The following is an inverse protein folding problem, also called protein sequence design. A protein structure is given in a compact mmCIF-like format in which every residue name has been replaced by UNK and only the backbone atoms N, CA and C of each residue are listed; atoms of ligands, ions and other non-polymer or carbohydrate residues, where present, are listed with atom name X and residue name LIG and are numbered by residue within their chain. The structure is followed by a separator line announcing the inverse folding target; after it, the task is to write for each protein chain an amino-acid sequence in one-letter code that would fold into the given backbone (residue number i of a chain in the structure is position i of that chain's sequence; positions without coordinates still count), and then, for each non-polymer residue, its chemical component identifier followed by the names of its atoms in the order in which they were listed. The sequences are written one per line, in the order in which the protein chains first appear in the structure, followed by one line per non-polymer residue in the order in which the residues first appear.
data_IF_745866287192
#
_entry.id   IF_745866287192
#
_cell.length_a   1.000
_cell.length_b   1.000
_cell.length_c   1.000
_cell.angle_alpha   90.00
_cell.angle_beta   90.00
_cell.angle_gamma   90.00
#
_symmetry.space_group_name_H-M   'P 1'
#
loop_
_entity.id
_entity.type
_entity.pdbx_description
1 polymer ?
#
# COMPACT_ATOMS: atom_id res chain seq x y z
N UNK A 1 21.88 5.77 -2.78
CA UNK A 1 20.55 7.10 -2.70
C UNK A 1 20.34 6.63 -1.00
N UNK A 2 20.68 8.21 -0.63
CA UNK A 2 19.95 7.87 1.01
C UNK A 2 18.92 7.28 1.50
N UNK A 3 18.81 6.44 2.35
CA UNK A 3 17.54 5.96 2.86
C UNK A 3 16.68 7.08 3.00
N UNK A 4 16.85 7.67 3.68
CA UNK A 4 16.09 9.20 3.77
C UNK A 4 14.80 9.55 3.12
N UNK A 5 15.69 9.07 1.61
CA UNK A 5 14.98 10.23 0.21
C UNK A 5 14.29 8.79 -0.22
N UNK A 6 14.44 7.56 -0.12
CA UNK A 6 13.68 6.28 -0.12
C UNK A 6 12.41 6.62 0.99
N UNK A 7 12.56 6.32 2.11
CA UNK A 7 11.41 6.76 3.14
C UNK A 7 10.70 7.70 2.67
N UNK A 8 10.80 9.01 2.35
CA UNK A 8 10.10 10.26 1.83
C UNK A 8 9.10 10.00 0.78
N UNK A 9 10.19 9.61 -0.41
CA UNK A 9 9.56 8.80 -1.26
C UNK A 9 8.26 8.05 -1.53
N UNK A 10 8.52 6.91 -0.54
CA UNK A 10 7.27 5.95 -0.32
C UNK A 10 6.43 6.60 0.88
N UNK A 11 6.86 7.04 1.60
CA UNK A 11 6.09 7.79 2.68
C UNK A 11 5.40 8.82 2.29
N UNK A 12 5.54 9.81 1.80
CA UNK A 12 4.60 11.15 1.39
C UNK A 12 3.62 10.63 0.40
N UNK A 13 3.19 9.91 -0.92
CA UNK A 13 2.24 9.44 -1.34
C UNK A 13 0.75 8.56 0.04
N UNK A 14 1.75 7.75 0.92
CA UNK A 14 1.04 7.29 1.26
C UNK A 14 -0.06 8.34 3.23
N UNK A 15 1.25 9.34 3.41
CA UNK A 15 0.54 10.18 3.99
C UNK A 15 -0.30 11.14 3.53
N UNK A 16 -0.47 11.62 2.47
CA UNK A 16 -0.93 12.13 1.63
C UNK A 16 -2.16 11.92 1.01
N UNK A 17 -2.12 10.41 0.58
CA UNK A 17 -3.53 9.76 1.04
C UNK A 17 -4.11 9.34 1.97
N UNK A 18 -3.82 8.98 3.13
CA UNK A 18 -4.09 9.44 4.44
C UNK A 18 -4.95 10.12 4.93
N UNK A 19 -4.11 11.44 4.64
CA UNK A 19 -4.49 13.13 5.00
C UNK A 19 -5.84 13.29 4.52
N UNK A 20 -6.06 12.97 2.61
CA UNK A 20 -7.25 12.86 1.96
C UNK A 20 -8.54 12.18 2.65
N UNK A 21 -8.13 11.00 3.75
CA UNK A 21 -9.11 10.25 3.99
C UNK A 21 -9.81 10.76 5.07
N UNK A 22 -8.96 11.35 6.37
CA UNK A 22 -9.38 11.82 7.36
C UNK A 22 -10.55 13.32 7.41
N UNK A 23 -11.47 13.20 8.04
CA UNK A 23 -12.51 13.74 8.26
C UNK A 23 -11.68 15.74 8.73
N UNK A 24 -11.05 15.79 9.46
CA UNK A 24 -10.32 16.65 9.89
C UNK A 24 -9.65 17.52 9.42
N UNK A 25 -9.10 17.13 8.14
CA UNK A 25 -8.33 17.83 6.99
C UNK A 25 -9.71 18.23 5.91
N UNK A 26 -10.60 17.84 5.72
CA UNK A 26 -11.70 18.24 4.83
C UNK A 26 -11.63 19.78 4.81
N UNK A 27 -11.48 20.68 4.95
CA UNK A 27 -11.26 22.25 4.99
C UNK A 27 -10.27 22.79 4.14
N UNK A 28 -9.00 22.18 4.24
CA UNK A 28 -7.56 22.35 4.02
C UNK A 28 -7.77 22.02 2.28
N UNK A 29 -8.18 20.57 2.06
CA UNK A 29 -8.82 19.88 0.80
C UNK A 29 -9.31 20.83 -0.06
N UNK A 30 -10.51 21.34 0.29
CA UNK A 30 -12.05 21.88 -0.49
C UNK A 30 -11.11 23.05 -0.71
N UNK A 31 -10.24 23.67 -0.03
CA UNK A 31 -9.58 24.91 -0.52
C UNK A 31 -8.64 24.23 -2.00
N UNK A 32 -8.08 22.99 -2.01
CA UNK A 32 -7.62 22.89 -3.60
C UNK A 32 -7.94 22.26 -4.19
N UNK A 33 -9.42 22.55 -4.53
CA UNK A 33 -10.82 21.52 -5.43
C UNK A 33 -10.87 22.77 -6.42
N UNK A 34 -9.90 24.01 -6.59
CA UNK A 34 -9.98 24.75 -7.76
C UNK A 34 -8.94 24.42 -8.91
N UNK A 35 -7.84 23.51 -8.39
CA UNK A 35 -6.47 23.20 -9.19
C UNK A 35 -7.40 21.43 -8.95
N UNK A 36 -7.35 20.60 -8.40
CA UNK A 36 -8.29 19.59 -8.47
C UNK A 36 -9.33 18.98 -8.21
N UNK A 37 -10.53 18.90 -9.30
CA UNK A 37 -11.74 18.71 -9.10
C UNK A 37 -11.82 17.66 -8.35
N UNK A 38 -11.05 16.43 -8.63
CA UNK A 38 -11.44 14.83 -8.28
C UNK A 38 -11.66 15.34 -6.20
N UNK A 39 -11.12 16.62 -5.77
CA UNK A 39 -11.37 16.93 -4.19
C UNK A 39 -12.92 17.56 -4.16
N UNK A 40 -13.52 18.21 -4.49
CA UNK A 40 -14.68 19.09 -4.48
C UNK A 40 -15.67 18.07 -3.60
N UNK A 41 -15.65 16.93 -4.41
CA UNK A 41 -16.67 15.88 -3.47
C UNK A 41 -16.07 15.23 -2.32
N UNK A 42 -16.86 14.83 -1.66
CA UNK A 42 -16.24 13.65 -0.48
C UNK A 42 -16.05 12.52 -1.11
N UNK A 43 -16.74 12.08 -1.75
CA UNK A 43 -16.40 10.67 -2.64
C UNK A 43 -14.80 10.65 -3.69
N UNK A 44 -15.27 11.75 -4.57
CA UNK A 44 -13.62 11.78 -5.29
C UNK A 44 -12.30 12.04 -4.37
N UNK A 45 -12.36 12.73 -2.89
CA UNK A 45 -11.16 13.05 -1.82
C UNK A 45 -11.31 11.83 -1.62
N UNK A 46 -12.47 11.18 -0.99
CA UNK A 46 -11.91 9.60 -0.49
C UNK A 46 -11.08 9.04 -1.62
N UNK A 47 -11.54 9.01 -2.64
CA UNK A 47 -10.80 7.53 -3.54
C UNK A 47 -9.78 7.90 -4.28
N UNK A 48 -9.60 9.11 -4.10
CA UNK A 48 -8.14 9.71 -4.27
C UNK A 48 -7.38 9.62 -3.90
N UNK A 49 -7.31 9.36 -2.36
CA UNK A 49 -6.78 9.52 -1.00
C UNK A 49 -6.13 7.98 -1.51
N UNK A 50 -7.60 6.77 -1.19
CA UNK A 50 -7.30 5.13 -1.47
C UNK A 50 -6.39 4.98 -2.22
N UNK A 51 -6.30 5.71 -3.30
CA UNK A 51 -5.58 5.24 -4.67
C UNK A 51 -4.19 5.73 -4.34
N UNK A 52 -3.82 6.93 -3.42
CA UNK A 52 -2.70 7.37 -3.48
C UNK A 52 -1.94 6.10 -2.62
N UNK A 53 -2.82 5.52 -1.39
CA UNK A 53 -2.40 5.40 -0.67
C UNK A 53 -2.00 3.39 -0.55
N UNK A 54 -3.28 3.36 -2.08
CA UNK A 54 -2.80 1.78 -2.49
C UNK A 54 -1.33 1.86 -2.87
N UNK A 55 -1.48 2.89 -4.05
CA UNK A 55 -0.27 2.93 -4.98
C UNK A 55 1.15 2.83 -4.13
N UNK A 56 1.06 3.72 -2.88
CA UNK A 56 2.39 3.58 -2.18
C UNK A 56 2.86 2.42 -1.25
N UNK A 57 1.28 1.40 -0.78
CA UNK A 57 1.63 0.19 -0.77
C UNK A 57 2.15 -0.92 -1.80
N UNK A 58 1.68 -0.33 -3.03
CA UNK A 58 2.16 -1.00 -3.78
C UNK A 58 3.79 -1.22 -4.22
N UNK A 59 4.23 0.44 -3.87
CA UNK A 59 5.53 0.62 -4.29
C UNK A 59 6.37 -0.30 -3.27
N UNK A 60 6.20 -0.08 -2.20
CA UNK A 60 6.22 -0.90 -0.50
C UNK A 60 6.46 -2.41 -1.38
N UNK A 61 5.63 -3.28 -1.77
CA UNK A 61 5.58 -4.62 -1.81
C UNK A 61 6.56 -4.55 -3.07
N UNK A 62 6.69 -3.88 -4.01
CA UNK A 62 7.58 -4.11 -4.81
C UNK A 62 9.20 -4.19 -4.31
N UNK A 63 9.57 -3.05 -3.12
CA UNK A 63 10.41 -2.78 -2.83
C UNK A 63 11.00 -3.96 -1.81
N UNK A 64 10.13 -4.41 -0.95
CA UNK A 64 10.34 -5.70 -0.02
C UNK A 64 10.68 -7.38 -0.61
N UNK A 65 10.17 -7.32 -1.98
CA UNK A 65 10.70 -8.34 -3.26
C UNK A 65 11.92 -7.92 -4.02
N UNK A 66 12.06 -7.02 -3.78
CA UNK A 66 13.06 -6.45 -4.64
C UNK A 66 14.62 -6.77 -3.62
N UNK A 67 14.37 -6.00 -2.26
CA UNK A 67 15.12 -6.88 -0.94
C UNK A 67 15.40 -7.81 -0.88
N UNK A 68 14.52 -9.06 -1.02
CA UNK A 68 14.78 -10.41 -0.47
C UNK A 68 14.97 -11.00 -2.08
N UNK A 69 15.03 -10.74 -3.08
CA UNK A 69 15.79 -11.08 -4.59
C UNK A 69 16.97 -10.60 -4.47
N UNK A 70 18.01 -9.15 -4.34
CA UNK A 70 18.95 -8.93 -3.46
C UNK A 70 19.45 -9.70 -2.49
N UNK A 71 19.07 -9.48 -1.45
CA UNK A 71 19.60 -10.62 -0.33
C UNK A 71 19.54 -12.13 -0.63
N UNK A 72 19.09 -12.47 -1.61
CA UNK A 72 18.95 -14.02 -1.97
C UNK A 72 20.63 -14.16 -2.80
N UNK A 73 20.48 -12.80 -3.62
CA UNK A 73 22.00 -13.13 -4.19
C UNK A 73 23.11 -13.01 -3.73
N UNK A 74 23.14 -12.90 -2.15
CA UNK A 74 24.27 -12.77 -1.19
C UNK A 74 24.74 -11.17 -1.21
N UNK A 75 23.66 -9.90 -1.27
CA UNK A 75 24.04 -8.51 -1.15
C UNK A 75 23.27 -8.20 0.21
N UNK A 76 24.37 -7.69 1.28
CA UNK A 76 23.84 -7.00 2.07
C UNK A 76 23.51 -6.12 2.09
N UNK A 77 21.42 -5.79 2.29
CA UNK A 77 20.98 -4.67 2.12
C UNK A 77 20.18 -4.35 3.80
N UNK A 78 20.25 -2.95 3.85
CA UNK A 78 19.54 -2.84 4.85
C UNK A 78 20.18 -3.45 6.47
N UNK A 79 21.24 -3.94 6.30
CA UNK A 79 22.17 -4.71 7.44
C UNK A 79 22.48 -3.42 8.34
N UNK A 80 21.79 -2.62 9.68
CA UNK A 80 22.24 -1.85 10.18
C UNK A 80 22.60 -2.23 11.47
N UNK A 81 23.42 -1.87 11.92
CA UNK A 81 24.22 -2.63 13.04
C UNK A 81 23.76 -2.34 14.72
N UNK A 82 22.50 -2.25 14.68
CA UNK A 82 21.85 -1.76 16.35
C UNK A 82 20.17 -2.58 16.42
N UNK A 83 19.49 -2.23 15.91
CA UNK A 83 17.89 -2.68 15.99
C UNK A 83 16.97 -3.05 15.40
N UNK A 84 17.11 -2.66 14.06
CA UNK A 84 16.59 -3.73 12.91
C UNK A 84 17.49 -3.94 11.73
N UNK A 85 17.54 -5.15 11.47
CA UNK A 85 18.47 -5.53 9.85
C UNK A 85 17.06 -6.01 9.17
N UNK A 86 17.12 -5.95 8.22
CA UNK A 86 15.41 -5.96 7.00
C UNK A 86 16.28 -7.42 6.79
N UNK A 87 17.31 -7.52 6.61
CA UNK A 87 17.91 -9.14 6.20
C UNK A 87 17.85 -10.17 7.28
N UNK A 88 17.36 -9.93 8.57
CA UNK A 88 17.06 -10.86 9.88
C UNK A 88 15.09 -11.20 9.18
N UNK A 89 14.79 -10.75 8.49
CA UNK A 89 13.20 -10.87 8.03
C UNK A 89 12.97 -10.87 6.83
N UNK A 90 12.91 -10.31 5.95
CA UNK A 90 13.03 -9.98 4.46
C UNK A 90 13.62 -10.66 3.89
N UNK A 91 15.13 -10.73 4.32
CA UNK A 91 16.49 -11.84 3.77
C UNK A 91 16.04 -13.43 3.95
N UNK A 92 15.13 -13.56 5.41
CA UNK A 92 15.10 -15.08 5.91
C UNK A 92 13.57 -15.52 4.84
N UNK A 93 13.87 -16.47 4.30
CA UNK A 93 12.85 -17.49 3.96
C UNK A 93 11.95 -18.03 5.00
N UNK A 94 12.46 -18.22 6.33
CA UNK A 94 11.72 -18.55 6.99
C UNK A 94 10.50 -17.70 7.42
N UNK A 95 10.64 -16.51 7.71
CA UNK A 95 9.31 -15.65 7.70
C UNK A 95 8.63 -14.39 6.88
N UNK A 96 10.32 -14.32 5.49
CA UNK A 96 9.20 -13.87 4.72
C UNK A 96 8.20 -14.35 3.51
N UNK A 97 7.82 -15.89 3.77
CA UNK A 97 6.84 -17.16 3.20
C UNK A 97 6.24 -16.70 3.31
N UNK A 98 4.82 -17.21 2.64
CA UNK A 98 3.54 -17.46 3.21
C UNK A 98 3.44 -18.91 3.31
N UNK A 99 2.91 -19.32 4.19
CA UNK A 99 2.85 -20.89 4.40
C UNK A 99 1.75 -21.76 3.55
N UNK A 100 1.06 -21.08 3.22
CA UNK A 100 -0.04 -21.69 2.23
C UNK A 100 0.62 -21.71 0.66
N UNK A 101 1.09 -20.89 0.21
CA UNK A 101 1.26 -20.64 -0.98
C UNK A 101 2.70 -20.86 -1.47
N UNK A 102 4.01 -20.79 -0.27
CA UNK A 102 5.42 -21.03 -0.23
C UNK A 102 6.03 -19.64 -1.30
N UNK A 103 5.33 -18.60 -1.16
CA UNK A 103 5.69 -17.28 -2.02
C UNK A 103 6.26 -16.45 -0.92
N UNK A 104 7.20 -15.11 -1.66
CA UNK A 104 7.42 -14.35 -0.48
C UNK A 104 6.44 -13.31 -0.47
N UNK A 105 6.44 -12.90 1.09
CA UNK A 105 5.21 -12.19 1.35
C UNK A 105 5.27 -10.75 0.79
N UNK A 106 6.19 -9.98 0.14
CA UNK A 106 6.11 -8.58 -0.86
C UNK A 106 5.16 -9.26 -2.26
N UNK A 107 5.48 -10.41 -3.22
CA UNK A 107 4.62 -10.99 -4.03
C UNK A 107 3.12 -10.63 -3.79
N UNK A 108 2.79 -11.61 -2.58
CA UNK A 108 1.57 -11.21 -2.23
C UNK A 108 0.73 -10.02 -1.76
N UNK A 109 1.78 -8.92 -1.61
CA UNK A 109 0.99 -7.87 -1.37
C UNK A 109 1.37 -6.66 -2.63
N UNK A 110 2.33 -7.09 -3.38
CA UNK A 110 2.17 -6.62 -4.91
C UNK A 110 0.99 -7.11 -5.87
N UNK A 111 0.78 -8.84 -5.74
CA UNK A 111 -0.85 -8.62 -6.53
C UNK A 111 -1.83 -8.25 -6.08
N UNK A 112 -1.92 -8.06 -4.38
CA UNK A 112 -3.39 -7.68 -3.51
C UNK A 112 -3.70 -6.18 -4.01
N UNK A 113 -2.26 -5.39 -3.82
CA UNK A 113 -2.16 -3.66 -4.01
C UNK A 113 -2.48 -3.38 -5.58
N UNK A 114 -1.82 -4.22 -6.26
CA UNK A 114 -2.65 -4.06 -7.34
C UNK A 114 -3.97 -4.70 -7.79
N UNK A 115 -4.38 -5.71 -6.96
CA UNK A 115 -5.72 -5.69 -7.30
C UNK A 115 -6.78 -4.58 -7.04
N UNK A 116 -6.00 -4.04 -5.59
CA UNK A 116 -6.89 -3.34 -5.12
C UNK A 116 -7.20 -1.88 -5.26
N UNK A 117 -5.78 -1.34 -6.05
CA UNK A 117 -5.80 -0.35 -6.84
C UNK A 117 -6.59 -0.27 -8.23
N UNK A 118 -6.71 -2.07 -9.03
CA UNK A 118 -7.51 -1.35 -10.02
C UNK A 118 -8.95 -0.97 -9.44
N UNK A 119 -9.26 -2.03 -8.22
CA UNK A 119 -10.73 -1.86 -8.40
C UNK A 119 -10.94 -0.31 -7.36
N UNK A 120 -10.29 0.07 -6.75
CA UNK A 120 -10.62 1.11 -6.34
C UNK A 120 -10.25 2.61 -7.27
N UNK A 121 -9.70 2.33 -8.68
CA UNK A 121 -9.28 3.28 -9.59
C UNK A 121 -10.74 3.01 -10.62
N UNK A 122 -10.98 1.61 -10.48
CA UNK A 122 -12.43 1.92 -11.91
C UNK A 122 -13.41 2.52 -11.02
N UNK A 123 -13.68 2.13 -9.64
CA UNK A 123 -14.87 2.72 -9.03
C UNK A 123 -14.62 4.40 -9.33
N UNK A 124 -13.56 5.38 -9.41
CA UNK A 124 -12.82 6.68 -9.53
C UNK A 124 -13.64 7.14 -10.68
N UNK A 125 -13.44 6.61 -11.83
CA UNK A 125 -14.04 6.25 -13.23
C UNK A 125 -15.26 6.70 -13.53
N UNK A 126 -16.12 5.13 -13.15
CA UNK A 126 -17.38 4.84 -13.37
C UNK A 126 -18.21 5.19 -11.85
N UNK A 127 -18.31 5.90 -11.35
CA UNK A 127 -18.64 6.09 -10.03
C UNK A 127 -20.44 5.20 -9.81
N UNK A 128 -21.11 5.43 -10.83
CA UNK A 128 -22.25 5.19 -10.98
C UNK A 128 -22.88 3.89 -12.06
N UNK A 129 -21.27 3.06 -11.97
CA UNK A 129 -21.62 1.53 -12.75
C UNK A 129 -22.34 1.00 -11.57
N UNK A 130 -22.96 -0.16 -12.00
CA UNK A 130 -23.84 -1.35 -11.57
C UNK A 130 -22.57 -2.57 -11.11
N UNK A 131 -21.79 -2.52 -11.22
CA UNK A 131 -20.55 -3.47 -10.60
C UNK A 131 -19.81 -2.75 -9.65
N UNK A 132 -20.10 -1.39 -9.30
CA UNK A 132 -19.39 -0.31 -8.58
C UNK A 132 -19.49 -1.19 -6.78
N UNK A 133 -20.52 -1.37 -6.79
CA UNK A 133 -21.02 -2.24 -5.29
C UNK A 133 -20.27 -3.41 -5.44
N UNK A 134 -20.28 -4.20 -5.98
CA UNK A 134 -19.34 -5.79 -5.91
C UNK A 134 -18.19 -5.27 -5.68
N UNK A 135 -17.21 -4.17 -6.34
CA UNK A 135 -15.79 -4.09 -6.31
C UNK A 135 -15.53 -3.18 -4.73
N UNK A 136 -16.79 -2.56 -4.23
CA UNK A 136 -16.42 -1.76 -3.46
C UNK A 136 -16.71 -3.41 -1.82
N UNK A 137 -17.65 -4.41 -2.09
CA UNK A 137 -17.63 -5.62 -0.79
C UNK A 137 -16.57 -6.25 -1.14
N UNK A 138 -15.76 -6.48 -2.75
CA UNK A 138 -14.86 -7.39 -2.67
C UNK A 138 -13.38 -6.85 -2.03
N UNK A 139 -13.08 -5.19 -2.43
CA UNK A 139 -11.93 -4.69 -1.72
C UNK A 139 -12.23 -4.49 -0.25
N UNK A 140 -13.33 -4.42 0.42
CA UNK A 140 -13.55 -4.00 1.66
C UNK A 140 -13.28 -5.79 2.53
N UNK A 141 -14.19 -6.68 1.52
CA UNK A 141 -13.05 -8.10 2.35
C UNK A 141 -11.70 -8.59 2.11
N UNK A 142 -11.02 -8.49 1.13
CA UNK A 142 -9.72 -8.22 1.16
C UNK A 142 -9.43 -6.90 1.87
N UNK A 143 -9.74 -6.20 2.47
CA UNK A 143 -9.06 -5.21 3.46
C UNK A 143 -9.26 -6.03 4.87
N UNK A 144 -10.12 -6.73 5.36
CA UNK A 144 -10.42 -7.44 6.58
C UNK A 144 -9.55 -8.81 6.55
N UNK A 145 -9.60 -9.32 5.16
CA UNK A 145 -8.69 -10.40 5.30
C UNK A 145 -7.08 -10.17 5.75
N UNK A 146 -7.10 -8.98 5.15
CA UNK A 146 -5.46 -8.11 5.04
C UNK A 146 -5.13 -8.23 6.51
N UNK A 147 -5.87 -7.24 7.24
CA UNK A 147 -6.08 -7.43 8.97
C UNK A 147 -5.63 -9.33 10.03
N UNK A 148 -6.45 -9.78 9.19
CA UNK A 148 -5.59 -10.90 9.55
C UNK A 148 -4.64 -11.30 9.42
N UNK A 149 -4.02 -11.32 8.17
CA UNK A 149 -2.36 -11.69 7.54
C UNK A 149 -1.61 -10.87 8.68
N UNK A 150 -1.91 -9.21 8.89
CA UNK A 150 -0.96 -8.48 9.77
C UNK A 150 -1.36 -9.18 11.69
N UNK A 151 -2.25 -9.56 11.62
CA UNK A 151 -2.20 -10.17 12.68
C UNK A 151 -1.00 -11.72 12.90
N UNK A 152 -1.40 -12.64 11.70
CA UNK A 152 -0.71 -13.45 11.61
C UNK A 152 1.65 -13.12 11.95
N UNK A 153 1.13 -11.53 11.22
CA UNK A 153 2.49 -11.44 10.97
C UNK A 153 3.22 -10.82 11.94
N UNK A 154 2.29 -10.77 13.32
CA UNK A 154 2.75 -10.33 14.43
C UNK A 154 2.92 -11.52 15.96
N UNK A 155 2.71 -11.95 15.18
CA UNK A 155 2.20 -13.54 16.19
C UNK A 155 3.32 -14.32 16.27
#
# INVERSE_FOLDING_TARGET
MSTTLLLIGYGLPILLGLLLILPFTSSSFLALSERFPSFATKRGRLLSGLNLTLLGGLAVSVQTQWIHAKVSEGANFCASDTIFSCDDVIGNAQYNTMPILDVPWGMVGFVTFTALLFLSYSISKEPNATWTKNFLNLGTLATFAGLGVIGLLVS
#
